data_IF_754514178299
#
_entry.id   IF_754514178299
#
_cell.length_a   1.000
_cell.length_b   1.000
_cell.length_c   1.000
_cell.angle_alpha   90.00
_cell.angle_beta   90.00
_cell.angle_gamma   90.00
#
_symmetry.space_group_name_H-M   'P 1'
#
loop_
_entity.id
_entity.type
_entity.pdbx_description
1 polymer ?
#
# COMPACT_ATOMS: atom_id res chain seq x y z
N UNK A 1 21.34 5.74 5.58
CA UNK A 1 21.66 4.15 6.10
C UNK A 1 20.77 3.25 5.84
N UNK A 2 20.24 2.44 5.25
CA UNK A 2 19.44 1.54 4.98
C UNK A 2 19.23 0.55 6.31
N UNK A 3 18.52 0.46 6.85
CA UNK A 3 18.38 -0.44 8.54
C UNK A 3 17.64 -1.42 7.63
N UNK A 4 18.53 -2.50 6.77
CA UNK A 4 17.88 -3.58 6.30
C UNK A 4 17.70 -4.66 7.17
N UNK A 5 16.59 -4.83 8.02
CA UNK A 5 16.05 -5.64 8.79
C UNK A 5 14.77 -6.74 8.21
N UNK A 6 15.02 -7.16 6.63
CA UNK A 6 14.32 -7.97 6.01
C UNK A 6 13.53 -9.04 6.82
N UNK A 7 13.81 -9.10 7.86
CA UNK A 7 13.19 -10.75 8.41
C UNK A 7 11.86 -10.00 9.05
N UNK A 8 11.95 -8.16 9.69
CA UNK A 8 10.83 -7.47 10.14
C UNK A 8 9.79 -6.79 9.84
N UNK A 9 10.31 -6.61 8.37
CA UNK A 9 9.66 -5.77 7.44
C UNK A 9 8.67 -6.98 6.60
N UNK A 10 9.00 -8.28 6.27
CA UNK A 10 8.39 -8.98 5.75
C UNK A 10 7.87 -9.58 6.39
N UNK A 11 7.76 -9.76 7.79
CA UNK A 11 6.85 -10.26 8.75
C UNK A 11 5.34 -9.18 9.16
N UNK A 12 5.73 -7.92 8.60
CA UNK A 12 4.63 -7.06 9.16
C UNK A 12 3.12 -7.28 7.73
N UNK A 13 4.22 -6.66 6.50
CA UNK A 13 3.48 -6.95 5.38
C UNK A 13 2.86 -8.67 5.20
N UNK A 14 3.50 -9.79 5.39
CA UNK A 14 2.55 -11.43 5.63
C UNK A 14 1.43 -10.87 6.52
N UNK A 15 1.60 -9.83 8.04
CA UNK A 15 0.56 -9.66 8.71
C UNK A 15 -0.44 -9.28 8.17
N UNK A 16 -0.60 -8.18 7.61
CA UNK A 16 -0.89 -7.35 7.30
C UNK A 16 -2.05 -8.11 5.81
N UNK A 17 -1.54 -8.54 5.37
CA UNK A 17 -1.87 -9.67 3.70
C UNK A 17 -2.41 -10.56 4.42
N UNK A 18 -2.70 -11.16 5.80
CA UNK A 18 -3.60 -12.08 5.93
C UNK A 18 -2.83 -13.24 6.02
N UNK A 19 -1.38 -13.08 6.24
CA UNK A 19 -0.87 -14.41 6.62
C UNK A 19 -1.13 -15.29 7.69
N UNK A 20 -1.31 -16.85 7.05
CA UNK A 20 -1.46 -17.65 8.25
C UNK A 20 -0.24 -17.80 9.78
N UNK A 21 -0.86 -18.61 10.84
CA UNK A 21 0.30 -18.60 11.29
C UNK A 21 1.70 -19.32 11.32
N UNK A 22 1.15 -20.55 10.62
CA UNK A 22 2.52 -21.23 9.89
C UNK A 22 3.26 -20.34 8.48
N UNK A 23 2.31 -19.47 8.20
CA UNK A 23 3.45 -18.81 6.88
C UNK A 23 4.19 -17.74 7.34
N UNK A 24 3.95 -17.04 8.70
CA UNK A 24 4.26 -16.26 9.53
C UNK A 24 5.80 -16.81 10.08
N UNK A 25 5.50 -18.04 10.76
CA UNK A 25 6.04 -18.47 11.65
C UNK A 25 7.78 -18.93 10.49
N UNK A 26 7.23 -19.90 9.50
CA UNK A 26 8.22 -20.04 7.87
C UNK A 26 8.77 -18.32 7.65
N UNK A 27 8.22 -17.43 7.83
CA UNK A 27 9.29 -16.37 7.34
C UNK A 27 10.36 -15.99 8.54
N UNK A 28 10.40 -16.20 9.76
CA UNK A 28 10.74 -16.07 10.65
C UNK A 28 11.49 -17.43 11.04
N UNK A 29 11.91 -18.37 10.25
CA UNK A 29 13.04 -19.30 10.43
C UNK A 29 11.95 -20.56 11.71
N UNK A 30 11.02 -20.44 12.01
CA UNK A 30 10.39 -20.60 12.85
C UNK A 30 9.03 -21.80 12.88
N UNK A 31 8.53 -21.91 13.51
CA UNK A 31 7.15 -23.03 13.55
C UNK A 31 5.56 -22.24 13.94
N UNK A 32 4.29 -22.66 13.25
CA UNK A 32 3.06 -21.93 13.68
C UNK A 32 3.20 -21.47 15.00
N UNK A 33 3.22 -22.16 15.82
CA UNK A 33 3.20 -21.90 17.25
C UNK A 33 4.36 -20.11 18.04
N UNK A 34 5.39 -20.01 16.81
CA UNK A 34 6.08 -18.30 17.23
C UNK A 34 5.48 -17.53 15.90
N UNK A 35 4.85 -17.87 14.99
CA UNK A 35 3.94 -17.32 14.34
C UNK A 35 2.53 -16.47 14.87
N UNK A 36 2.08 -17.59 15.76
CA UNK A 36 1.34 -16.95 16.80
C UNK A 36 1.59 -16.06 17.35
N UNK A 37 2.75 -16.34 18.57
CA UNK A 37 2.99 -15.20 19.37
C UNK A 37 3.73 -14.03 18.74
N UNK A 38 4.03 -13.66 17.56
CA UNK A 38 4.43 -12.81 16.81
C UNK A 38 2.97 -11.91 16.38
N UNK A 39 2.03 -12.61 15.84
CA UNK A 39 0.97 -11.99 16.07
C UNK A 39 0.33 -11.68 17.18
N UNK A 40 0.32 -12.15 18.10
CA UNK A 40 -0.47 -11.55 19.27
C UNK A 40 0.51 -10.71 19.84
N UNK A 41 2.00 -10.66 19.92
CA UNK A 41 2.47 -9.27 20.46
C UNK A 41 1.90 -8.19 19.26
N UNK A 42 2.13 -8.29 17.69
CA UNK A 42 1.73 -7.49 16.93
C UNK A 42 0.40 -6.53 17.14
N UNK A 43 -0.81 -7.54 17.57
CA UNK A 43 -1.70 -7.16 17.70
C UNK A 43 -1.74 -6.06 19.09
N UNK A 44 -0.97 -6.64 20.20
CA UNK A 44 -0.76 -6.14 21.12
C UNK A 44 -0.32 -4.54 21.19
N UNK A 45 0.66 -4.79 20.47
CA UNK A 45 1.22 -3.43 20.25
C UNK A 45 0.63 -2.28 19.09
N UNK A 46 0.27 -2.76 18.21
CA UNK A 46 -0.93 -1.84 17.19
C UNK A 46 -2.23 -2.17 17.36
N UNK A 47 -3.42 -2.06 18.26
CA UNK A 47 -4.85 -2.86 18.14
C UNK A 47 -5.70 -2.25 17.21
N UNK A 48 -4.81 -0.84 16.60
CA UNK A 48 -5.64 -0.24 15.47
C UNK A 48 -6.02 -0.78 14.47
N UNK A 49 -5.11 -1.47 14.25
CA UNK A 49 -5.21 -2.64 13.02
C UNK A 49 -6.16 -4.05 13.25
N UNK A 50 -5.75 -4.36 14.11
CA UNK A 50 -6.50 -5.59 14.79
C UNK A 50 -7.85 -5.10 14.41
N UNK A 51 -8.18 -3.98 15.45
CA UNK A 51 -9.58 -3.10 15.05
C UNK A 51 -9.97 -2.63 13.44
N UNK A 52 -9.20 -2.39 12.74
CA UNK A 52 -9.54 -2.28 11.59
C UNK A 52 -9.88 -3.31 10.77
N UNK A 53 -9.48 -4.49 11.10
CA UNK A 53 -9.41 -5.96 10.31
C UNK A 53 -10.88 -6.29 10.65
N UNK A 54 -10.91 -6.38 12.37
CA UNK A 54 -12.33 -6.78 12.51
C UNK A 54 -13.46 -5.94 11.92
N UNK A 55 -13.36 -4.84 11.66
CA UNK A 55 -14.60 -3.96 11.34
C UNK A 55 -14.42 -4.25 9.59
N UNK A 56 -13.82 -4.77 9.01
CA UNK A 56 -14.14 -4.93 7.95
C UNK A 56 -14.49 -6.61 8.03
N UNK A 57 -14.35 -7.51 8.30
CA UNK A 57 -14.78 -7.98 8.47
C UNK A 57 -16.06 -8.22 8.72
N UNK A 58 -16.37 -8.16 9.78
CA UNK A 58 -17.57 -7.33 10.07
C UNK A 58 -18.93 -6.41 9.15
N UNK A 59 -17.98 -5.95 8.37
CA UNK A 59 -18.92 -5.56 7.77
C UNK A 59 -19.31 -5.81 6.35
N UNK A 60 -18.36 -7.52 6.08
CA UNK A 60 -18.90 -8.15 4.90
C UNK A 60 -19.55 -10.13 5.17
N UNK A 61 -19.43 -9.85 6.55
CA UNK A 61 -19.76 -11.39 7.01
C UNK A 61 -20.73 -11.25 8.38
N UNK A 62 -21.95 -12.24 8.46
CA UNK A 62 -22.85 -11.95 9.97
C UNK A 62 -21.41 -13.11 10.72
N UNK A 63 -21.66 -12.74 12.41
CA UNK A 63 -20.61 -13.21 13.18
C UNK A 63 -20.85 -14.58 12.77
N UNK A 64 -20.37 -15.07 13.03
CA UNK A 64 -20.24 -17.17 12.71
C UNK A 64 -20.27 -17.48 14.50
N UNK A 65 -21.51 -18.19 14.73
CA UNK A 65 -21.95 -18.62 16.13
C UNK A 65 -20.84 -20.19 15.73
N UNK A 66 -19.77 -20.34 16.42
CA UNK A 66 -19.22 -21.31 16.78
C UNK A 66 -19.90 -21.75 17.89
N UNK A 67 -20.59 -22.78 17.53
CA UNK A 67 -21.42 -24.09 18.65
C UNK A 67 -20.09 -25.04 17.23
N UNK A 68 -19.64 -25.44 18.15
CA UNK A 68 -18.14 -26.74 17.33
C UNK A 68 -19.19 -27.55 17.17
N UNK A 69 -19.23 -28.37 16.13
CA UNK A 69 -19.60 -29.45 15.99
C UNK A 69 -19.07 -30.06 14.93
N UNK A 70 -17.81 -30.83 16.27
CA UNK A 70 -16.57 -31.80 14.83
C UNK A 70 -17.03 -31.97 13.86
N UNK A 71 -16.31 -31.41 12.95
CA UNK A 71 -16.03 -32.13 11.13
C UNK A 71 -16.82 -31.01 10.30
N UNK A 72 -17.93 -30.34 10.41
CA UNK A 72 -18.67 -29.50 9.59
C UNK A 72 -17.62 -28.13 9.22
N UNK A 73 -17.73 -27.92 8.24
CA UNK A 73 -16.98 -26.65 7.25
C UNK A 73 -18.00 -25.72 7.54
N UNK A 74 -17.63 -24.85 8.37
CA UNK A 74 -18.40 -23.40 8.85
C UNK A 74 -18.42 -22.91 7.56
N UNK A 75 -19.76 -22.68 7.20
CA UNK A 75 -19.79 -21.74 6.39
C UNK A 75 -20.38 -20.46 6.73
N UNK A 76 -19.46 -19.31 5.70
CA UNK A 76 -19.20 -18.05 6.01
C UNK A 76 -20.99 -17.71 5.11
N UNK A 77 -21.30 -16.54 6.20
CA UNK A 77 -22.49 -16.52 5.25
C UNK A 77 -22.61 -14.97 5.40
N UNK A 78 -22.69 -14.02 4.01
CA UNK A 78 -22.11 -12.96 3.59
C UNK A 78 -23.44 -12.12 3.79
N UNK A 79 -23.21 -10.51 4.22
CA UNK A 79 -23.81 -9.39 4.17
C UNK A 79 -23.66 -8.81 2.60
N UNK A 80 -22.61 -8.94 2.29
CA UNK A 80 -22.21 -8.83 1.04
C UNK A 80 -21.12 -8.57 0.72
N UNK A 81 -20.31 -8.47 -0.56
CA UNK A 81 -19.73 -9.39 -1.49
C UNK A 81 -18.32 -7.61 -1.82
N UNK A 82 -18.29 -7.25 -1.01
CA UNK A 82 -17.89 -5.89 -1.85
C UNK A 82 -17.58 -4.79 -0.39
N UNK A 83 -16.67 -3.82 -0.73
CA UNK A 83 -16.72 -2.76 0.39
C UNK A 83 -16.04 -1.25 -0.84
N UNK A 84 -16.35 -0.40 -0.05
CA UNK A 84 -16.27 0.95 -1.05
C UNK A 84 -14.71 0.91 -0.10
N UNK A 85 -14.04 1.80 -1.69
CA UNK A 85 -12.63 2.09 -1.56
C UNK A 85 -12.75 3.60 -1.29
N UNK A 86 -11.66 4.68 -1.45
CA UNK A 86 -11.16 5.73 -0.58
C UNK A 86 -12.71 6.44 -1.70
N UNK A 87 -12.44 6.24 -3.26
CA UNK A 87 -13.36 7.17 -3.89
C UNK A 87 -14.53 6.83 -4.34
N UNK A 88 -14.91 5.76 -3.17
CA UNK A 88 -16.02 5.33 -2.85
C UNK A 88 -16.54 3.99 -4.44
N UNK A 89 -15.37 3.42 -4.88
CA UNK A 89 -15.94 2.38 -5.94
C UNK A 89 -16.19 1.10 -5.24
N UNK A 90 -17.12 0.34 -5.72
CA UNK A 90 -17.28 -1.22 -4.88
C UNK A 90 -16.09 -1.91 -5.23
N UNK A 91 -15.37 -2.25 -4.20
CA UNK A 91 -14.29 -3.13 -4.55
C UNK A 91 -14.80 -4.45 -3.96
N UNK A 92 -14.79 -5.41 -5.03
CA UNK A 92 -15.37 -6.74 -5.17
C UNK A 92 -14.31 -7.74 -3.84
N UNK A 93 -15.15 -7.68 -2.84
CA UNK A 93 -14.39 -9.27 -1.99
C UNK A 93 -14.32 -10.65 -2.46
N UNK A 94 -13.21 -11.45 -2.21
CA UNK A 94 -13.51 -13.06 -2.97
C UNK A 94 -13.52 -13.51 -1.26
N UNK A 95 -12.98 -13.19 -0.51
CA UNK A 95 -12.20 -13.68 0.93
C UNK A 95 -12.32 -12.78 1.78
N UNK A 96 -13.18 -12.79 3.34
CA UNK A 96 -13.54 -11.84 4.44
C UNK A 96 -11.48 -11.61 4.68
N UNK A 97 -10.51 -12.72 4.53
CA UNK A 97 -9.54 -12.41 4.98
C UNK A 97 -8.39 -11.37 4.05
N UNK A 98 -9.28 -11.68 2.83
CA UNK A 98 -8.34 -10.87 1.90
C UNK A 98 -9.08 -9.06 1.64
N UNK A 99 -9.49 -9.15 2.48
CA UNK A 99 -10.63 -8.00 2.30
C UNK A 99 -9.89 -6.37 2.97
N UNK A 100 -9.18 -6.70 4.31
CA UNK A 100 -8.15 -6.15 4.30
C UNK A 100 -7.07 -5.34 2.71
N UNK A 101 -6.69 -6.43 2.70
CA UNK A 101 -5.53 -6.27 1.50
C UNK A 101 -6.16 -5.17 0.91
N UNK A 102 -7.18 -5.71 0.19
CA UNK A 102 -7.47 -5.47 -1.23
C UNK A 102 -8.14 -4.02 -0.77
N UNK A 103 -8.41 -3.07 0.31
CA UNK A 103 -8.41 -1.98 0.67
C UNK A 103 -7.60 -1.43 0.73
N UNK A 104 -6.45 -1.57 1.33
CA UNK A 104 -5.24 -0.90 1.53
C UNK A 104 -4.82 -0.91 0.16
N UNK A 105 -4.67 -2.06 -0.64
CA UNK A 105 -3.93 -1.95 -2.41
C UNK A 105 -4.47 -0.80 -3.02
N UNK A 106 -5.97 -1.11 -3.04
CA UNK A 106 -6.60 -0.03 -3.48
C UNK A 106 -6.88 1.71 -3.56
N UNK A 107 -6.45 1.69 -2.01
CA UNK A 107 -5.86 3.43 -1.44
C UNK A 107 -4.51 3.34 -1.63
N UNK A 108 -3.83 2.68 -1.68
CA UNK A 108 -2.40 3.15 -2.02
C UNK A 108 -2.16 3.06 -3.94
N UNK A 109 -2.50 2.76 -4.67
CA UNK A 109 -3.23 2.07 -6.11
C UNK A 109 -3.66 4.00 -6.36
N UNK A 110 -4.72 4.32 -5.27
CA UNK A 110 -5.19 5.83 -5.59
C UNK A 110 -4.48 7.04 -5.27
N UNK A 111 -3.81 6.83 -4.15
CA UNK A 111 -2.59 7.66 -3.73
C UNK A 111 -1.66 8.12 -4.90
N UNK A 112 -1.17 6.51 -5.41
CA UNK A 112 -0.07 7.16 -6.76
C UNK A 112 -0.51 7.37 -7.75
N UNK A 113 -1.61 6.79 -8.04
CA UNK A 113 -2.28 7.75 -9.51
C UNK A 113 -2.68 9.21 -9.48
N UNK A 114 -2.64 9.45 -8.12
CA UNK A 114 -2.84 10.91 -7.95
C UNK A 114 -1.62 11.82 -7.85
N UNK A 115 -1.28 11.10 -7.54
CA UNK A 115 0.60 11.88 -7.55
C UNK A 115 0.83 12.15 -8.73
N UNK A 116 0.86 10.99 -9.41
CA UNK A 116 2.08 11.13 -10.53
C UNK A 116 0.81 12.53 -11.69
N UNK A 117 -0.91 12.39 -11.58
CA UNK A 117 -1.21 13.33 -12.33
C UNK A 117 -0.80 14.86 -11.08
N UNK A 118 -0.71 15.02 -10.20
CA UNK A 118 -0.60 15.95 -9.85
C UNK A 118 1.25 16.24 -10.21
N UNK A 119 1.57 15.19 -10.20
CA UNK A 119 3.63 15.67 -10.69
C UNK A 119 3.53 16.14 -11.94
N UNK A 120 2.74 15.96 -12.85
CA UNK A 120 2.55 16.35 -14.20
C UNK A 120 1.87 17.87 -14.35
N UNK A 121 0.76 18.11 -13.57
CA UNK A 121 0.27 19.37 -13.23
C UNK A 121 1.62 20.48 -12.60
N UNK A 122 2.12 20.13 -11.96
CA UNK A 122 2.97 20.86 -11.06
C UNK A 122 3.88 21.32 -12.16
N UNK A 123 4.90 20.23 -12.83
CA UNK A 123 5.72 20.20 -13.90
C UNK A 123 5.05 21.46 -15.16
N UNK A 124 3.90 20.83 -15.69
CA UNK A 124 3.21 21.65 -16.81
C UNK A 124 3.15 23.35 -16.43
N UNK A 125 3.03 23.49 -14.88
CA UNK A 125 2.82 24.84 -14.35
C UNK A 125 3.83 25.52 -14.12
N UNK A 126 5.49 24.86 -14.12
CA UNK A 126 6.43 25.46 -14.52
C UNK A 126 7.07 25.80 -15.79
N UNK A 127 6.15 25.63 -16.57
CA UNK A 127 6.29 25.78 -17.66
C UNK A 127 7.45 24.81 -18.47
N UNK A 128 7.86 23.48 -18.12
CA UNK A 128 8.33 22.00 -18.52
C UNK A 128 7.08 21.79 -19.88
N UNK A 129 7.53 20.81 -20.37
CA UNK A 129 7.48 20.65 -21.59
C UNK A 129 7.27 18.96 -21.82
N UNK A 130 5.90 18.25 -21.46
CA UNK A 130 6.04 16.67 -21.26
C UNK A 130 6.51 16.25 -22.77
N UNK A 131 6.83 15.08 -22.87
CA UNK A 131 7.05 14.56 -24.03
C UNK A 131 8.94 13.87 -24.54
N UNK A 132 8.93 13.34 -25.82
CA UNK A 132 10.11 12.92 -25.56
C UNK A 132 11.39 14.07 -26.39
N UNK A 133 10.63 15.04 -26.63
CA UNK A 133 10.90 16.04 -27.51
C UNK A 133 11.40 17.20 -26.70
N UNK A 134 10.56 17.48 -25.17
CA UNK A 134 10.43 18.20 -24.30
C UNK A 134 11.58 18.04 -23.37
N UNK A 135 11.15 18.58 -22.11
CA UNK A 135 11.94 18.32 -20.73
C UNK A 135 11.87 17.42 -19.82
N UNK A 136 11.13 16.87 -19.69
CA UNK A 136 10.43 15.46 -19.13
C UNK A 136 9.73 14.32 -19.72
N UNK A 137 9.85 13.18 -19.29
CA UNK A 137 8.97 12.22 -19.83
C UNK A 137 9.02 11.04 -18.83
N UNK A 138 7.62 10.89 -18.58
CA UNK A 138 7.02 9.73 -17.52
C UNK A 138 7.20 8.19 -18.63
N UNK A 139 7.91 7.45 -17.86
CA UNK A 139 8.97 6.35 -18.49
C UNK A 139 8.10 5.38 -18.21
N UNK A 140 7.79 5.19 -16.88
CA UNK A 140 7.39 4.25 -16.05
C UNK A 140 6.71 4.43 -14.58
N UNK A 141 5.37 3.71 -14.34
CA UNK A 141 5.11 3.74 -13.19
C UNK A 141 5.32 1.91 -12.64
N UNK A 142 5.93 2.36 -11.47
CA UNK A 142 6.28 0.52 -10.67
C UNK A 142 5.64 0.78 -9.77
N UNK A 143 4.74 0.01 -9.11
CA UNK A 143 3.76 -0.39 -7.75
C UNK A 143 3.44 1.12 -6.83
N UNK A 144 4.87 1.82 -6.29
CA UNK A 144 4.76 2.96 -6.16
C UNK A 144 5.77 4.37 -5.81
N UNK A 145 6.06 3.87 -7.53
CA UNK A 145 7.26 4.47 -7.99
C UNK A 145 7.38 5.12 -9.19
N UNK A 146 7.66 6.22 -9.36
CA UNK A 146 7.60 7.25 -10.70
C UNK A 146 8.84 7.14 -10.92
N UNK A 147 9.18 6.83 -12.53
CA UNK A 147 10.70 6.51 -13.76
C UNK A 147 10.53 7.99 -14.89
N UNK A 148 10.90 9.20 -14.02
CA UNK A 148 10.76 9.92 -15.05
C UNK A 148 12.14 10.19 -15.93
N UNK A 149 12.56 10.28 -16.79
CA UNK A 149 13.19 10.59 -17.61
C UNK A 149 13.16 12.45 -17.66
N UNK A 150 14.47 12.69 -17.87
CA UNK A 150 14.65 14.34 -17.87
C UNK A 150 15.81 14.57 -18.42
N UNK A 151 16.03 15.69 -19.26
CA UNK A 151 16.60 16.06 -20.27
C UNK A 151 18.04 16.46 -19.84
N UNK A 152 18.02 16.94 -18.61
CA UNK A 152 19.45 17.45 -17.80
C UNK A 152 19.44 17.14 -16.34
N UNK A 153 20.08 17.36 -15.86
CA UNK A 153 20.43 17.12 -14.43
C UNK A 153 19.67 18.20 -13.45
N UNK A 154 20.16 19.32 -14.05
CA UNK A 154 19.06 20.74 -13.45
C UNK A 154 17.01 20.56 -13.59
N UNK A 155 16.79 19.87 -14.61
CA UNK A 155 15.24 19.56 -15.00
C UNK A 155 15.40 18.69 -13.80
N UNK A 156 15.77 17.64 -13.78
CA UNK A 156 15.73 15.95 -12.66
C UNK A 156 15.76 16.74 -11.52
N UNK A 157 16.18 17.49 -10.94
CA UNK A 157 16.06 18.19 -9.59
C UNK A 157 15.00 18.90 -9.20
N UNK A 158 14.20 19.61 -10.30
CA UNK A 158 12.68 20.35 -10.23
C UNK A 158 12.07 19.20 -10.07
N UNK A 159 12.36 18.62 -10.98
CA UNK A 159 10.90 17.18 -11.37
C UNK A 159 10.85 16.21 -9.37
N UNK A 160 12.18 16.52 -9.34
CA UNK A 160 12.33 15.48 -8.19
C UNK A 160 11.69 16.31 -6.72
N UNK A 161 11.73 17.68 -6.63
CA UNK A 161 11.35 18.63 -5.38
C UNK A 161 9.59 18.41 -6.10
N UNK A 162 9.61 19.23 -6.90
CA UNK A 162 7.88 19.08 -7.59
C UNK A 162 7.01 17.21 -7.49
N UNK A 163 7.68 16.74 -7.60
CA UNK A 163 7.36 15.24 -7.31
C UNK A 163 7.19 15.05 -5.78
N UNK A 164 7.73 15.87 -5.06
CA UNK A 164 7.42 15.49 -3.75
C UNK A 164 6.50 16.06 -3.16
N UNK A 165 6.17 17.51 -3.57
CA UNK A 165 5.27 18.68 -2.90
C UNK A 165 3.96 18.23 -3.64
N UNK A 166 4.17 17.37 -5.05
CA UNK A 166 3.05 16.92 -5.52
C UNK A 166 2.26 15.35 -4.37
N UNK A 167 3.28 14.97 -3.91
CA UNK A 167 3.14 14.12 -2.39
C UNK A 167 2.26 15.13 -1.59
N UNK A 168 2.45 15.69 -1.21
CA UNK A 168 2.18 16.76 -0.22
C UNK A 168 0.58 16.76 -0.56
N UNK A 169 0.69 17.40 -1.97
CA UNK A 169 -0.65 18.02 -2.00
C UNK A 169 -1.40 17.04 -2.40
N UNK A 170 -0.79 15.69 -2.32
CA UNK A 170 -2.07 14.48 -3.05
C UNK A 170 -2.59 14.13 -1.69
N UNK A 171 -1.64 13.69 -0.49
CA UNK A 171 -2.33 14.31 0.91
C UNK A 171 -3.31 14.82 1.01
N UNK A 172 -3.30 16.17 1.15
CA UNK A 172 -4.64 17.05 0.93
C UNK A 172 -5.24 17.11 0.59
N UNK A 173 -5.54 16.50 -0.69
CA UNK A 173 -6.76 15.94 -1.31
C UNK A 173 -7.77 14.75 -0.92
N UNK A 174 -6.91 14.17 -0.52
CA UNK A 174 -7.17 12.73 0.31
C UNK A 174 -7.73 13.08 1.71
N UNK A 175 -7.26 14.14 2.14
CA UNK A 175 -7.40 14.64 3.98
C UNK A 175 -6.75 13.24 4.63
N UNK A 176 -5.40 13.16 4.52
CA UNK A 176 -5.04 12.01 5.15
C UNK A 176 -4.34 12.63 6.43
N UNK A 177 -4.26 12.42 7.60
CA UNK A 177 -3.85 13.15 9.03
C UNK A 177 -2.59 12.78 9.04
N UNK A 178 -1.66 11.51 8.35
CA UNK A 178 -0.68 11.26 8.46
C UNK A 178 0.62 11.22 7.15
N UNK A 179 1.23 12.58 7.32
CA UNK A 179 1.88 13.12 6.32
C UNK A 179 2.40 12.23 5.42
N UNK A 180 2.19 12.64 3.79
CA UNK A 180 2.93 11.34 2.66
C UNK A 180 4.37 12.22 2.12
N UNK A 181 4.95 11.65 2.23
CA UNK A 181 6.24 11.90 1.28
C UNK A 181 6.84 11.30 0.32
N UNK A 182 8.12 11.30 0.09
CA UNK A 182 8.82 10.28 -1.28
C UNK A 182 9.91 10.68 -1.03
N UNK A 183 10.63 10.13 -1.79
CA UNK A 183 12.43 10.51 -1.86
C UNK A 183 12.28 10.37 -3.62
N UNK A 184 13.36 11.22 -3.50
CA UNK A 184 13.75 11.48 -5.03
C UNK A 184 15.16 10.94 -5.31
N UNK A 185 15.85 9.95 -6.48
CA UNK A 185 16.94 9.76 -6.77
C UNK A 185 17.29 9.80 -7.92
N UNK A 186 18.44 10.47 -7.86
CA UNK A 186 18.82 11.00 -9.88
C UNK A 186 19.99 10.20 -10.22
N UNK A 187 19.86 9.61 -11.29
CA UNK A 187 20.68 8.71 -11.97
C UNK A 187 20.88 8.82 -13.69
N UNK A 188 22.06 8.53 -13.96
CA UNK A 188 21.85 8.40 -15.51
C UNK A 188 21.42 7.22 -16.17
N UNK A 189 21.36 5.84 -14.86
CA UNK A 189 20.34 5.21 -16.15
C UNK A 189 19.56 4.29 -14.54
N UNK A 190 18.77 3.22 -15.06
CA UNK A 190 17.76 2.81 -13.62
C UNK A 190 18.27 1.93 -12.37
N UNK A 191 19.43 1.32 -12.95
CA UNK A 191 20.37 0.96 -11.67
C UNK A 191 20.78 1.88 -10.64
N UNK A 192 21.25 3.39 -11.19
CA UNK A 192 21.64 4.36 -10.31
C UNK A 192 20.59 4.34 -9.48
N UNK A 193 19.25 4.99 -10.06
CA UNK A 193 18.10 5.15 -9.36
C UNK A 193 17.27 3.95 -8.63
N UNK A 194 17.68 2.85 -8.94
CA UNK A 194 17.14 1.50 -7.73
C UNK A 194 18.44 1.19 -6.85
#
# INVERSE_FOLDING_TARGET
>A
MCLTNTGEHISIYAYLYGAGDAKIGKIIGGNAGQGKAIKRKFNKAIPAIANLRHAVEDALVYPIDYKSTRGKKTRITWKRHYLYGLDRRKLHVRSPHSALNLLLQSAGALICKKWIVRTEERLLARGLKHGWDGDFALMAWVHDEQQIACRTEDIAKIVCAEAQQAMRDTQEFFDFRVQLDTEGIIGHNWFECH
#
